data_IF_978679320491
#
_entry.id   IF_978679320491
#
_cell.length_a   1.000
_cell.length_b   1.000
_cell.length_c   1.000
_cell.angle_alpha   90.00
_cell.angle_beta   90.00
_cell.angle_gamma   90.00
#
_symmetry.space_group_name_H-M   'P 1'
#
loop_
_entity.id
_entity.type
_entity.pdbx_description
1 polymer ?
#
# COMPACT_ATOMS: atom_id res chain seq x y z
N UNK A 1 12.02 -7.00 -6.05
CA UNK A 1 11.91 -8.02 -5.25
C UNK A 1 10.92 -8.26 -4.65
N UNK A 2 11.00 -8.99 -3.93
CA UNK A 2 9.62 -9.40 -2.40
C UNK A 2 9.24 -8.49 -1.40
N UNK A 3 10.06 -7.05 -1.80
CA UNK A 3 9.50 -6.00 -0.79
C UNK A 3 9.09 -5.00 -2.21
N UNK A 4 8.31 -4.43 -1.54
CA UNK A 4 7.54 -3.03 -2.52
C UNK A 4 7.80 -1.83 -1.80
N UNK A 5 8.35 -0.85 -2.23
CA UNK A 5 8.76 0.70 -1.45
C UNK A 5 7.65 1.50 -2.60
N UNK A 6 6.50 1.92 -1.78
CA UNK A 6 5.59 2.81 -2.28
C UNK A 6 5.48 4.31 -2.30
N UNK A 7 5.51 5.45 -3.36
CA UNK A 7 5.36 6.25 -3.13
C UNK A 7 4.07 7.18 -3.99
N UNK A 8 3.69 7.21 -2.63
CA UNK A 8 1.95 7.94 -3.26
C UNK A 8 1.87 9.67 -2.89
N UNK A 9 1.44 9.97 -4.33
CA UNK A 9 1.20 11.37 -4.50
C UNK A 9 0.04 11.81 -4.71
N UNK A 10 -1.06 12.34 -3.98
CA UNK A 10 -2.47 12.74 -4.12
C UNK A 10 -2.55 14.27 -4.31
N UNK A 11 -3.44 14.95 -4.88
CA UNK A 11 -3.46 15.96 -5.43
C UNK A 11 -5.10 16.67 -4.98
N UNK A 12 -5.58 17.30 -4.21
CA UNK A 12 -6.99 17.32 -3.66
C UNK A 12 -7.13 19.08 -4.43
N UNK A 13 -8.35 19.52 -4.41
CA UNK A 13 -9.38 21.05 -4.81
C UNK A 13 -10.13 20.96 -4.55
N UNK A 14 -10.26 22.11 -3.51
CA UNK A 14 -11.62 22.83 -3.19
C UNK A 14 -12.18 23.47 -4.45
N UNK A 15 -12.84 22.76 -5.34
CA UNK A 15 -13.57 23.29 -6.04
C UNK A 15 -14.67 24.10 -5.77
N UNK A 16 -15.35 23.82 -4.95
CA UNK A 16 -16.39 24.70 -4.00
C UNK A 16 -16.33 26.09 -3.73
N UNK A 17 -17.02 26.59 -2.93
CA UNK A 17 -17.74 27.58 -2.90
C UNK A 17 -17.23 28.21 -1.16
N UNK A 18 -17.48 27.40 -0.57
CA UNK A 18 -17.45 27.12 0.74
C UNK A 18 -16.14 26.93 1.46
N UNK A 19 -15.27 27.31 2.59
CA UNK A 19 -14.36 26.71 3.22
C UNK A 19 -14.76 25.07 4.22
N UNK A 20 -13.77 24.48 3.78
CA UNK A 20 -14.40 23.61 4.11
C UNK A 20 -13.19 22.23 5.32
N UNK A 21 -13.35 21.66 6.39
CA UNK A 21 -13.05 20.62 6.73
C UNK A 21 -13.08 19.38 6.33
N UNK A 22 -11.93 18.37 6.09
CA UNK A 22 -11.65 17.39 5.74
C UNK A 22 -11.01 16.18 6.40
N UNK A 23 -11.21 15.05 6.25
CA UNK A 23 -10.77 13.57 7.16
C UNK A 23 -10.11 13.12 5.52
N UNK A 24 -8.68 13.20 6.22
CA UNK A 24 -7.83 12.30 4.88
C UNK A 24 -7.79 10.72 5.74
N UNK A 25 -7.69 9.69 4.96
CA UNK A 25 -8.10 8.55 5.37
C UNK A 25 -7.39 7.47 4.33
N UNK A 26 -6.12 6.88 4.77
CA UNK A 26 -5.43 6.08 3.82
C UNK A 26 -5.36 4.61 4.28
N UNK A 27 -6.16 3.65 3.61
CA UNK A 27 -6.01 2.22 3.83
C UNK A 27 -4.77 1.79 3.23
N UNK A 28 -4.50 0.93 4.45
CA UNK A 28 -2.64 0.12 3.98
C UNK A 28 -3.14 -1.44 4.22
N UNK A 29 -2.02 -2.08 3.60
CA UNK A 29 -2.27 -3.97 3.64
C UNK A 29 -1.93 -3.72 5.41
N UNK A 30 -2.15 -4.94 6.17
CA UNK A 30 -1.80 -5.23 7.03
C UNK A 30 -0.37 -5.52 7.37
N UNK A 31 0.29 -5.55 6.53
CA UNK A 31 1.61 -5.71 6.26
C UNK A 31 2.67 -4.23 6.09
N UNK A 32 1.91 -3.25 5.61
CA UNK A 32 2.27 -2.13 5.47
C UNK A 32 3.40 -1.53 6.47
N UNK A 33 4.06 -0.75 6.42
CA UNK A 33 4.64 0.11 7.53
C UNK A 33 4.44 1.47 6.32
N UNK A 34 4.32 2.14 6.98
CA UNK A 34 4.44 3.35 6.68
C UNK A 34 5.52 4.20 7.15
N UNK A 35 6.31 5.46 6.43
CA UNK A 35 7.67 5.45 7.14
C UNK A 35 7.96 7.07 6.67
N UNK A 36 6.88 7.75 5.86
CA UNK A 36 6.90 9.28 5.46
C UNK A 36 5.43 9.56 5.01
N UNK A 37 5.25 11.04 5.67
CA UNK A 37 3.73 11.23 5.54
C UNK A 37 4.16 12.57 5.12
N UNK A 38 3.61 13.64 4.40
CA UNK A 38 3.67 15.39 4.06
C UNK A 38 2.48 15.69 3.59
N UNK A 39 2.16 16.58 3.85
CA UNK A 39 0.73 17.20 3.66
C UNK A 39 1.37 18.92 3.27
N UNK A 40 0.58 19.16 2.31
CA UNK A 40 0.85 20.65 1.59
C UNK A 40 -0.34 21.38 1.28
N UNK A 41 -0.83 22.62 1.91
CA UNK A 41 -2.00 23.46 1.95
C UNK A 41 -1.58 24.55 1.33
N UNK A 42 -2.01 24.97 0.34
CA UNK A 42 -1.32 26.58 -0.13
C UNK A 42 0.58 26.53 0.55
N UNK A 43 0.59 27.56 1.21
CA UNK A 43 1.99 27.69 1.89
C UNK A 43 2.41 26.94 3.20
N UNK A 44 1.17 26.25 3.73
CA UNK A 44 1.61 25.41 4.74
C UNK A 44 2.06 23.91 4.23
N UNK A 45 3.24 23.75 4.83
CA UNK A 45 3.50 22.05 4.95
C UNK A 45 3.21 21.76 6.61
N UNK A 46 2.67 20.59 6.74
CA UNK A 46 2.44 19.03 7.60
C UNK A 46 3.05 18.09 7.16
N UNK A 47 4.22 18.10 8.60
CA UNK A 47 5.08 16.69 8.51
C UNK A 47 4.40 15.85 9.54
N UNK A 48 4.26 14.48 9.09
CA UNK A 48 3.39 13.37 10.29
C UNK A 48 4.75 12.87 10.89
N UNK A 49 5.19 12.83 12.07
CA UNK A 49 6.33 12.85 12.95
C UNK A 49 5.48 11.35 13.24
N UNK A 50 6.26 9.67 12.72
CA UNK A 50 5.68 8.91 12.29
C UNK A 50 6.43 7.93 13.77
N UNK A 51 5.79 7.45 14.93
CA UNK A 51 6.09 7.33 16.17
C UNK A 51 5.58 6.27 16.43
N UNK A 52 6.50 5.00 17.31
CA UNK A 52 5.97 3.81 18.29
C UNK A 52 4.35 4.37 18.55
N UNK A 53 3.35 3.90 18.76
CA UNK A 53 2.14 3.86 19.17
C UNK A 53 1.88 4.45 20.12
N UNK A 54 2.24 3.76 21.19
CA UNK A 54 3.11 4.74 22.83
C UNK A 54 3.54 5.77 22.85
N UNK A 55 4.27 5.95 22.18
CA UNK A 55 5.66 7.61 22.00
C UNK A 55 4.78 8.40 21.74
N UNK A 56 4.15 8.45 20.62
CA UNK A 56 3.07 9.00 19.26
C UNK A 56 1.71 9.57 20.47
N UNK A 57 1.30 9.16 21.39
CA UNK A 57 -0.11 9.01 22.50
C UNK A 57 0.84 10.36 23.29
N UNK A 58 2.01 9.36 24.28
CA UNK A 58 2.41 10.26 24.85
C UNK A 58 2.91 11.77 24.48
N UNK A 59 3.75 11.76 23.63
CA UNK A 59 4.15 13.23 22.66
C UNK A 59 2.97 14.02 22.86
N UNK A 60 1.82 13.64 22.35
CA UNK A 60 0.62 14.23 21.92
C UNK A 60 -0.21 14.95 23.39
N UNK A 61 -0.12 14.18 24.33
CA UNK A 61 -0.96 14.70 25.72
C UNK A 61 -0.12 15.84 26.15
N UNK A 62 1.11 15.32 26.26
CA UNK A 62 2.15 16.62 26.40
C UNK A 62 2.24 17.54 25.94
N UNK A 63 2.12 17.70 24.52
CA UNK A 63 2.07 18.68 23.47
C UNK A 63 0.49 19.81 23.69
N UNK A 64 -0.61 18.84 23.91
CA UNK A 64 -1.84 19.67 24.84
C UNK A 64 -1.81 20.11 25.64
N UNK A 65 -0.94 19.83 26.52
CA UNK A 65 -1.09 20.26 28.09
C UNK A 65 0.08 21.67 28.06
N UNK A 66 1.13 21.57 27.03
CA UNK A 66 1.48 22.73 27.10
C UNK A 66 0.82 23.81 25.97
N UNK A 67 -0.27 23.35 25.72
CA UNK A 67 -0.73 24.79 25.07
C UNK A 67 -0.41 25.05 23.51
N UNK A 68 0.69 23.70 22.77
CA UNK A 68 1.29 23.78 21.64
C UNK A 68 -0.20 23.61 20.56
N UNK A 69 -0.03 24.61 19.25
CA UNK A 69 -0.33 23.66 17.78
C UNK A 69 0.24 23.03 17.74
N UNK A 70 -0.53 21.60 17.93
CA UNK A 70 0.15 20.50 17.46
C UNK A 70 -1.21 19.68 16.71
N UNK A 71 -0.65 19.53 15.25
CA UNK A 71 -1.67 18.44 14.36
C UNK A 71 -0.93 17.37 14.49
N UNK A 72 -2.24 16.49 14.89
CA UNK A 72 -2.22 14.58 15.58
C UNK A 72 -2.18 14.17 13.81
N UNK A 73 -1.53 12.96 13.47
CA UNK A 73 -2.09 12.14 13.01
C UNK A 73 -2.53 10.88 13.39
N UNK A 74 -3.51 10.66 13.61
CA UNK A 74 -4.24 9.09 14.43
C UNK A 74 -4.07 8.07 13.95
N UNK A 75 -3.17 6.84 14.31
CA UNK A 75 -3.57 5.98 13.98
C UNK A 75 -4.85 4.50 14.77
N UNK A 76 -5.98 4.92 13.83
CA UNK A 76 -7.02 4.59 13.81
C UNK A 76 -7.50 3.45 14.01
N UNK A 77 -6.64 2.30 13.72
CA UNK A 77 -6.64 0.52 13.28
C UNK A 77 -5.01 0.29 13.14
N UNK A 78 -4.96 -0.75 12.93
CA UNK A 78 -3.48 -1.36 12.33
C UNK A 78 -3.43 -0.99 11.04
N UNK A 79 -4.05 -0.80 10.56
CA UNK A 79 -4.13 -0.40 8.74
C UNK A 79 -4.76 1.08 8.60
N UNK A 80 -5.08 1.54 9.69
CA UNK A 80 -5.81 2.46 9.24
C UNK A 80 -5.51 4.44 9.47
N UNK A 81 -4.54 4.99 8.57
CA UNK A 81 -3.93 6.63 9.00
C UNK A 81 -4.95 7.36 8.34
N UNK A 82 -5.43 8.26 9.72
CA UNK A 82 -6.29 9.54 9.76
C UNK A 82 -5.77 10.81 9.98
N UNK A 83 -5.86 11.54 9.20
CA UNK A 83 -5.74 12.92 9.59
C UNK A 83 -6.54 14.09 9.24
N UNK A 84 -6.65 14.77 10.27
CA UNK A 84 -8.08 15.93 9.86
C UNK A 84 -7.32 17.30 9.28
N UNK A 85 -8.02 17.88 8.72
CA UNK A 85 -7.36 18.82 7.86
C UNK A 85 -8.86 20.23 7.72
N UNK A 86 -8.64 20.97 8.84
CA UNK A 86 -9.45 22.45 8.76
C UNK A 86 -8.74 23.52 7.92
N UNK A 87 -10.04 24.53 7.37
CA UNK A 87 -10.20 25.53 6.84
C UNK A 87 -9.39 25.64 5.42
N UNK A 88 -9.91 24.62 4.71
CA UNK A 88 -9.23 24.61 3.24
C UNK A 88 -10.43 25.48 2.75
N UNK A 89 -9.87 26.94 2.38
CA UNK A 89 -10.64 27.92 1.51
C UNK A 89 -10.93 27.31 -0.16
N UNK A 90 -11.83 27.89 -0.64
CA UNK A 90 -12.40 28.34 -2.07
C UNK A 90 -11.01 27.96 -2.98
N UNK A 91 -10.55 27.06 -3.73
CA UNK A 91 -9.78 27.09 -4.73
C UNK A 91 -7.93 26.40 -4.35
N UNK A 92 -8.56 25.93 -3.08
CA UNK A 92 -6.85 25.23 -1.58
C UNK A 92 -6.46 24.33 -2.57
N UNK A 93 -5.51 24.15 -3.09
CA UNK A 93 -4.85 22.85 -3.45
C UNK A 93 -4.36 22.15 -2.34
N UNK A 94 -4.37 20.85 -1.56
CA UNK A 94 -4.01 20.11 -1.14
C UNK A 94 -3.04 19.00 -1.43
N UNK A 95 -1.40 18.78 -1.28
CA UNK A 95 -0.93 17.86 -2.19
C UNK A 95 -0.58 16.83 -0.62
N UNK A 96 -0.99 15.79 -0.78
CA UNK A 96 -0.30 14.51 0.74
C UNK A 96 0.19 13.49 -0.32
N UNK A 97 1.75 13.60 0.35
CA UNK A 97 2.46 12.49 -0.06
C UNK A 97 2.72 11.35 0.87
N UNK A 98 2.63 10.51 0.88
CA UNK A 98 2.72 9.05 1.70
C UNK A 98 3.75 7.93 1.36
N UNK A 99 4.99 7.84 1.95
CA UNK A 99 5.65 6.55 1.56
C UNK A 99 5.13 5.38 2.70
N UNK A 100 5.23 4.31 2.41
CA UNK A 100 5.52 3.17 2.70
C UNK A 100 5.90 2.31 1.75
N UNK A 101 6.19 0.80 3.00
CA UNK A 101 6.99 -0.57 2.42
C UNK A 101 6.09 -1.27 2.73
N UNK A 102 6.25 -2.57 1.70
CA UNK A 102 4.86 -3.61 1.83
C UNK A 102 6.04 -4.91 1.74
N UNK A 103 5.88 -6.15 2.42
CA UNK A 103 6.14 -7.56 2.31
C UNK A 103 5.30 -8.14 1.19
N UNK A 104 5.41 -8.41 0.13
CA UNK A 104 5.15 -9.15 -0.96
C UNK A 104 5.30 -11.04 -0.77
N UNK A 105 4.07 -11.43 -0.22
CA UNK A 105 4.40 -13.29 -0.27
C UNK A 105 3.64 -13.54 -1.17
N UNK A 106 4.61 -14.97 -1.98
CA UNK A 106 4.11 -15.22 -3.13
C UNK A 106 3.16 -16.30 -3.20
N UNK A 107 1.90 -16.49 -3.54
CA UNK A 107 0.84 -17.42 -3.67
C UNK A 107 1.28 -18.29 -4.86
N UNK A 108 0.94 -19.68 -4.60
CA UNK A 108 1.46 -20.55 -6.31
C UNK A 108 2.96 -19.97 -6.61
N UNK A 109 3.71 -19.64 -6.20
CA UNK A 109 5.19 -18.73 -6.71
C UNK A 109 4.68 -17.31 -7.60
N UNK A 110 4.02 -17.23 -7.67
CA UNK A 110 3.27 -16.09 -7.65
C UNK A 110 3.45 -14.49 -7.01
N UNK A 111 4.29 -13.75 -7.59
CA UNK A 111 4.47 -12.16 -6.83
C UNK A 111 3.37 -11.42 -6.72
N UNK A 112 2.17 -10.94 -5.91
CA UNK A 112 1.01 -9.71 -6.17
C UNK A 112 1.33 -8.74 -5.69
N UNK A 113 0.97 -7.71 -6.24
CA UNK A 113 1.18 -6.24 -6.23
C UNK A 113 0.21 -5.68 -6.45
N UNK A 114 -0.65 -4.99 -5.18
CA UNK A 114 -2.18 -4.96 -5.09
C UNK A 114 -2.14 -3.09 -4.95
N UNK A 115 -2.49 -2.37 -5.54
CA UNK A 115 -2.63 -0.78 -5.52
C UNK A 115 -4.24 -0.28 -5.62
N UNK A 116 -5.18 -0.05 -4.63
CA UNK A 116 -6.46 0.14 -4.85
C UNK A 116 -6.32 1.66 -4.74
N UNK A 117 -7.13 1.70 -6.20
CA UNK A 117 -7.78 3.01 -7.09
C UNK A 117 -9.02 3.55 -6.68
N UNK A 118 -9.87 2.58 -6.24
CA UNK A 118 -11.04 2.67 -5.99
C UNK A 118 -11.06 2.61 -4.08
N UNK A 119 -11.85 3.64 -3.35
CA UNK A 119 -12.10 3.48 -2.48
C UNK A 119 -13.82 3.28 -2.54
N UNK A 120 -14.12 2.05 -2.44
CA UNK A 120 -15.87 1.52 -2.06
C UNK A 120 -16.19 1.32 -0.71
N UNK A 121 -17.21 1.49 -0.71
CA UNK A 121 -18.22 1.26 0.88
C UNK A 121 -17.32 0.27 1.14
N UNK A 122 -16.85 -0.06 2.39
CA UNK A 122 -16.89 -0.94 3.22
C UNK A 122 -17.83 -2.15 3.72
N UNK A 123 -17.86 -3.07 3.42
CA UNK A 123 -18.87 -4.13 3.98
C UNK A 123 -18.82 -3.51 5.40
N UNK A 124 -20.16 -3.35 6.47
CA UNK A 124 -19.76 -3.45 8.01
C UNK A 124 -21.15 -4.33 8.33
N UNK A 125 -20.55 -5.23 9.52
CA UNK A 125 -21.81 -6.64 9.61
C UNK A 125 -22.57 -5.85 10.60
N UNK A 126 -22.76 -4.08 11.16
CA UNK A 126 -23.53 -3.85 11.63
C UNK A 126 -23.90 -3.10 10.80
N UNK A 127 -25.41 -2.75 10.55
CA UNK A 127 -26.28 -1.99 9.77
C UNK A 127 -25.89 -0.19 10.12
N UNK A 128 -26.00 0.51 9.87
CA UNK A 128 -25.13 2.18 9.71
C UNK A 128 -25.74 2.87 10.76
N UNK A 129 -27.27 2.49 11.06
CA UNK A 129 -28.03 2.78 12.09
C UNK A 129 -27.91 2.75 13.77
N UNK A 130 -26.68 1.74 13.61
CA UNK A 130 -26.21 0.95 15.33
C UNK A 130 -25.10 0.98 15.23
N UNK A 131 -23.95 1.90 13.87
CA UNK A 131 -22.86 1.91 13.64
C UNK A 131 -21.92 3.03 14.89
N UNK A 132 -21.15 2.74 15.62
CA UNK A 132 -20.50 3.41 16.36
C UNK A 132 -19.73 4.71 16.09
N UNK A 133 -19.82 5.99 16.45
CA UNK A 133 -19.11 6.89 15.56
C UNK A 133 -17.84 7.22 14.83
N UNK A 134 -16.95 6.01 15.43
CA UNK A 134 -15.87 5.22 14.98
C UNK A 134 -16.20 4.57 13.54
N UNK A 135 -17.32 4.58 13.42
CA UNK A 135 -17.34 3.30 12.01
C UNK A 135 -18.27 4.37 10.98
N UNK A 136 -18.40 5.78 11.03
CA UNK A 136 -18.43 6.85 9.85
C UNK A 136 -17.83 6.82 8.71
N UNK A 137 -16.64 6.58 8.80
CA UNK A 137 -16.04 6.44 7.35
C UNK A 137 -16.42 5.60 6.36
N UNK A 138 -17.18 3.78 6.98
CA UNK A 138 -18.19 3.08 5.56
C UNK A 138 -18.70 3.81 4.93
N UNK A 139 -19.52 5.09 5.41
CA UNK A 139 -20.27 6.03 4.40
C UNK A 139 -19.18 6.37 3.39
N UNK A 140 -18.35 6.36 2.86
CA UNK A 140 -17.67 7.41 1.87
C UNK A 140 -18.66 7.48 1.14
N UNK A 141 -18.66 8.79 -0.01
CA UNK A 141 -18.99 8.77 -1.58
C UNK A 141 -17.96 7.84 -2.19
N UNK A 142 -18.62 7.06 -3.05
CA UNK A 142 -18.21 6.70 -3.98
C UNK A 142 -18.36 7.08 -5.59
N UNK A 143 -17.99 6.75 -6.94
CA UNK A 143 -18.08 6.66 -7.78
C UNK A 143 -18.78 5.84 -7.91
N UNK A 144 -19.87 5.66 -8.82
CA UNK A 144 -21.12 4.77 -9.24
C UNK A 144 -20.53 3.99 -10.43
N UNK A 145 -20.75 2.81 -11.04
CA UNK A 145 -20.55 2.29 -11.87
C UNK A 145 -21.68 2.95 -12.59
N UNK A 146 -20.14 3.06 -14.38
CA UNK A 146 -20.29 3.39 -15.37
C UNK A 146 -19.88 5.06 -15.13
N UNK A 147 -20.13 5.76 -14.35
CA UNK A 147 -19.53 7.40 -14.19
C UNK A 147 -17.85 7.31 -14.69
N UNK A 148 -17.75 8.59 -15.04
CA UNK A 148 -16.11 8.39 -15.06
C UNK A 148 -15.88 9.06 -13.68
N UNK A 149 -14.42 8.71 -13.41
CA UNK A 149 -13.34 8.88 -12.23
C UNK A 149 -13.55 10.39 -12.32
N UNK A 150 -13.26 11.19 -11.57
CA UNK A 150 -13.08 12.84 -11.65
C UNK A 150 -11.46 13.37 -11.54
N UNK A 151 -10.36 12.15 -11.90
CA UNK A 151 -9.40 12.67 -11.15
C UNK A 151 -8.60 11.61 -12.03
N UNK A 152 -7.17 12.33 -12.72
CA UNK A 152 -6.17 11.65 -13.14
C UNK A 152 -5.04 10.54 -12.16
N UNK A 153 -5.20 9.19 -13.06
CA UNK A 153 -4.00 8.37 -12.08
C UNK A 153 -2.97 7.73 -13.37
N UNK A 154 -1.78 7.90 -12.60
CA UNK A 154 -0.76 7.84 -13.21
C UNK A 154 0.59 6.83 -12.06
N UNK A 155 0.91 5.49 -12.52
CA UNK A 155 2.05 4.52 -11.08
C UNK A 155 2.62 4.23 -12.55
N UNK A 156 3.85 3.91 -11.97
CA UNK A 156 5.39 3.26 -12.43
C UNK A 156 5.55 2.50 -11.29
N UNK A 157 6.25 1.43 -11.87
CA UNK A 157 6.51 0.42 -11.25
C UNK A 157 7.84 -0.51 -11.64
N UNK A 158 8.88 -0.17 -10.60
CA UNK A 158 10.32 -0.79 -10.91
C UNK A 158 10.31 -2.00 -10.22
N UNK A 159 10.40 -3.32 -10.87
CA UNK A 159 10.98 -4.76 -10.51
C UNK A 159 11.89 -4.80 -10.43
N UNK A 160 12.63 -4.70 -9.38
CA UNK A 160 14.35 -5.15 -9.44
C UNK A 160 14.24 -6.05 -8.24
N UNK A 161 14.45 -7.61 -8.87
CA UNK A 161 14.76 -8.31 -7.94
C UNK A 161 15.72 -9.17 -7.45
N UNK A 162 16.92 -8.85 -7.88
CA UNK A 162 18.34 -9.30 -7.88
C UNK A 162 18.29 -11.35 -8.10
N UNK A 163 17.26 -11.34 -9.15
CA UNK A 163 16.90 -12.67 -9.18
C UNK A 163 16.45 -12.60 -10.39
N UNK A 164 16.41 -13.56 -11.91
CA UNK A 164 15.89 -13.34 -12.80
C UNK A 164 14.25 -13.24 -12.82
N UNK A 165 13.47 -12.25 -13.19
CA UNK A 165 11.70 -12.15 -13.67
C UNK A 165 11.63 -12.90 -14.75
N UNK A 166 10.93 -14.25 -14.43
CA UNK A 166 10.55 -15.25 -15.55
C UNK A 166 9.14 -15.04 -15.98
N UNK A 167 8.46 -14.10 -15.40
CA UNK A 167 6.74 -13.71 -15.61
C UNK A 167 6.47 -12.15 -15.39
N UNK A 168 5.89 -11.72 -16.18
CA UNK A 168 5.24 -10.24 -15.58
C UNK A 168 4.60 -10.14 -16.55
N UNK A 169 3.12 -9.51 -15.63
CA UNK A 169 1.94 -8.85 -16.15
C UNK A 169 0.84 -8.28 -15.28
N UNK A 170 0.15 -7.13 -16.25
CA UNK A 170 -0.64 -6.10 -15.38
C UNK A 170 -1.84 -6.88 -15.75
N UNK A 171 -2.82 -7.71 -15.31
CA UNK A 171 -3.90 -8.18 -15.52
C UNK A 171 -4.82 -7.23 -15.27
N UNK A 172 -4.94 -6.12 -15.08
CA UNK A 172 -6.16 -4.85 -14.54
C UNK A 172 -5.73 -3.92 -15.15
N UNK A 173 -4.44 -3.37 -16.02
CA UNK A 173 -4.63 -2.14 -16.82
C UNK A 173 -3.81 -2.59 -18.53
N UNK A 174 -3.87 -1.63 -19.48
CA UNK A 174 -3.10 -1.66 -20.54
C UNK A 174 -1.36 -1.12 -19.95
N UNK A 175 -0.45 -2.22 -19.84
CA UNK A 175 1.27 -1.52 -19.46
C UNK A 175 2.06 -1.58 -20.51
N UNK A 176 3.03 -0.71 -20.90
CA UNK A 176 4.15 -1.40 -21.31
C UNK A 176 5.09 -1.85 -20.25
N UNK A 177 6.16 -3.26 -21.06
CA UNK A 177 6.68 -3.78 -20.18
C UNK A 177 7.90 -3.75 -20.51
N UNK A 178 8.75 -3.35 -20.20
CA UNK A 178 10.23 -3.75 -20.60
C UNK A 178 11.11 -4.41 -19.65
N UNK A 179 11.95 -5.34 -20.52
CA UNK A 179 12.75 -5.91 -19.00
C UNK A 179 13.83 -5.50 -19.43
N UNK A 180 14.45 -4.71 -18.55
CA UNK A 180 15.87 -3.54 -18.88
C UNK A 180 17.14 -4.47 -18.47
N UNK A 181 17.26 -5.36 -17.89
CA UNK A 181 17.75 -6.71 -17.59
C UNK A 181 16.81 -8.07 -17.50
N UNK A 182 17.77 -9.22 -16.75
CA UNK A 182 16.86 -10.22 -16.70
C UNK A 182 16.72 -9.96 -15.18
N UNK A 183 16.98 -9.10 -14.16
CA UNK A 183 17.03 -8.64 -13.04
C UNK A 183 16.07 -7.34 -12.64
N UNK A 184 15.62 -7.12 -13.94
CA UNK A 184 14.99 -5.45 -13.39
C UNK A 184 14.08 -5.16 -14.38
N UNK A 185 12.89 -5.18 -13.99
CA UNK A 185 11.59 -4.98 -15.33
C UNK A 185 10.83 -3.47 -14.79
N UNK A 186 10.91 -2.70 -16.08
CA UNK A 186 9.68 -1.09 -15.59
C UNK A 186 8.85 -1.59 -16.55
N UNK A 187 7.37 -0.95 -15.63
CA UNK A 187 6.15 -1.62 -16.31
C UNK A 187 5.47 0.43 -15.77
N UNK A 188 5.49 0.34 -16.94
CA UNK A 188 4.85 1.86 -17.42
C UNK A 188 3.07 1.89 -17.72
N UNK A 189 1.95 2.92 -16.96
CA UNK A 189 0.55 2.74 -18.15
C UNK A 189 0.44 2.74 -19.66
N UNK A 190 -0.02 2.35 -20.55
CA UNK A 190 0.27 2.60 -21.62
C UNK A 190 -0.29 3.87 -22.18
N UNK A 191 -1.41 4.65 -21.28
CA UNK A 191 -1.90 5.47 -21.73
C UNK A 191 -2.69 6.32 -20.25
N UNK A 192 -1.81 7.32 -20.03
CA UNK A 192 -2.24 7.93 -18.56
C UNK A 192 -3.23 9.29 -18.93
N UNK A 193 -3.82 9.36 -19.72
CA UNK A 193 -4.83 9.95 -20.36
C UNK A 193 -6.52 9.18 -20.32
N UNK A 194 -6.46 8.38 -20.63
CA UNK A 194 -7.51 6.95 -19.95
C UNK A 194 -7.99 6.90 -18.26
N UNK A 195 -9.10 7.44 -17.76
CA UNK A 195 -9.91 7.15 -16.52
C UNK A 195 -8.92 5.60 -15.74
N UNK A 196 -8.09 5.41 -15.64
CA UNK A 196 -7.58 4.34 -14.77
C UNK A 196 -7.68 3.67 -13.83
N UNK A 197 -7.95 5.04 -12.92
CA UNK A 197 -8.28 4.92 -11.65
C UNK A 197 -9.74 3.90 -10.99
N UNK A 198 -10.57 3.42 -12.31
CA UNK A 198 -11.73 3.13 -11.92
C UNK A 198 -11.71 1.54 -11.62
N UNK A 199 -10.30 0.59 -10.90
CA UNK A 199 -10.19 -0.43 -10.50
C UNK A 199 -8.97 -0.94 -9.75
N UNK A 200 -8.37 -1.75 -9.19
CA UNK A 200 -7.07 -1.73 -8.24
C UNK A 200 -6.26 -1.72 -9.69
N UNK A 201 -5.06 -0.96 -9.25
CA UNK A 201 -3.73 -1.85 -10.41
C UNK A 201 -3.04 -2.93 -9.78
N UNK A 202 -3.02 -3.90 -10.39
CA UNK A 202 -2.33 -5.38 -9.85
C UNK A 202 -1.18 -5.68 -10.82
N UNK A 203 0.06 -5.60 -10.35
CA UNK A 203 1.48 -6.51 -10.76
C UNK A 203 1.19 -7.99 -10.78
N UNK A 204 1.89 -8.89 -11.37
CA UNK A 204 2.21 -9.92 -10.73
C UNK A 204 3.24 -10.45 -11.95
N UNK A 205 3.85 -10.95 -11.10
CA UNK A 205 5.33 -11.49 -11.35
C UNK A 205 5.52 -12.47 -10.92
N UNK A 206 6.96 -13.50 -11.26
CA UNK A 206 7.25 -14.66 -10.91
C UNK A 206 9.03 -14.68 -10.81
N UNK A 207 9.66 -14.80 -9.53
CA UNK A 207 11.21 -15.13 -9.45
C UNK A 207 11.50 -17.03 -9.56
N UNK A 208 10.48 -17.63 -9.51
CA UNK A 208 10.74 -19.28 -9.63
C UNK A 208 10.87 -19.66 -10.59
N UNK A 209 12.24 -20.01 -11.04
CA UNK A 209 12.81 -20.73 -12.74
C UNK A 209 12.04 -22.08 -12.43
N UNK A 210 13.19 -22.42 -13.52
CA UNK A 210 12.87 -24.26 -13.88
C UNK A 210 13.87 -25.18 -12.45
N UNK A 211 14.86 -24.40 -12.32
CA UNK A 211 16.16 -24.50 -10.73
C UNK A 211 15.68 -24.12 -9.57
N UNK A 212 16.21 -24.53 -9.10
CA UNK A 212 16.61 -23.62 -7.20
C UNK A 212 17.13 -22.27 -7.85
N UNK A 213 16.87 -20.62 -8.05
CA UNK A 213 17.56 -19.70 -7.89
C UNK A 213 17.91 -19.03 -6.96
N UNK A 214 18.84 -18.70 -6.89
CA UNK A 214 19.31 -17.63 -5.37
C UNK A 214 20.09 -16.50 -6.02
N UNK A 215 19.35 -15.41 -5.28
CA UNK A 215 20.35 -13.94 -5.24
C UNK A 215 20.37 -12.95 -4.21
N UNK A 216 21.17 -12.50 -4.28
CA UNK A 216 21.57 -10.98 -3.26
C UNK A 216 20.65 -10.07 -3.74
N UNK A 217 20.17 -9.07 -2.95
CA UNK A 217 20.12 -7.57 -2.84
C UNK A 217 21.12 -6.97 -2.19
N UNK A 218 21.82 -6.17 -2.49
CA UNK A 218 22.61 -5.41 -1.26
C UNK A 218 21.86 -3.78 -1.51
N UNK A 219 22.57 -3.66 -0.31
CA UNK A 219 22.39 -2.29 0.32
C UNK A 219 22.74 -1.36 1.24
N UNK A 220 23.54 -0.20 0.47
CA UNK A 220 24.83 0.42 1.44
C UNK A 220 24.00 1.41 1.96
N UNK A 221 23.97 1.55 3.36
CA UNK A 221 23.51 2.30 4.22
C UNK A 221 25.09 3.67 5.07
N UNK A 222 24.25 4.19 5.44
CA UNK A 222 25.36 5.72 6.13
C UNK A 222 26.31 4.52 6.98
N UNK A 223 25.72 4.04 8.00
CA UNK A 223 26.43 3.44 9.29
C UNK A 223 26.56 2.13 9.09
N UNK A 224 25.52 1.33 8.37
CA UNK A 224 25.85 -0.28 7.99
C UNK A 224 24.96 -0.71 6.73
N UNK A 225 25.56 -1.71 6.57
CA UNK A 225 25.17 -2.19 4.51
C UNK A 225 24.17 -3.62 5.37
N UNK A 226 23.37 -3.71 4.24
CA UNK A 226 21.93 -4.77 4.52
C UNK A 226 22.46 -5.57 3.03
N UNK A 227 21.76 -6.59 3.82
CA UNK A 227 21.54 -7.35 2.34
C UNK A 227 20.28 -8.44 2.04
N UNK A 228 19.46 -8.57 1.44
CA UNK A 228 18.69 -9.46 1.62
C UNK A 228 18.98 -10.91 0.35
N UNK A 229 19.22 -11.85 0.90
CA UNK A 229 19.78 -12.78 0.42
C UNK A 229 18.13 -14.16 0.07
N UNK A 230 18.07 -14.25 -0.90
CA UNK A 230 16.62 -14.98 -1.51
C UNK A 230 16.82 -15.98 -2.37
N UNK A 231 16.22 -17.35 -1.72
CA UNK A 231 16.48 -18.66 -2.60
C UNK A 231 14.94 -18.68 -3.32
N UNK A 232 14.76 -19.46 -4.19
CA UNK A 232 13.51 -19.94 -4.83
C UNK A 232 13.21 -21.21 -5.23
N UNK A 233 12.49 -21.79 -4.89
CA UNK A 233 12.53 -23.49 -5.41
C UNK A 233 12.22 -23.27 -6.78
N UNK A 234 12.31 -24.77 -7.70
CA UNK A 234 11.78 -24.71 -8.68
C UNK A 234 10.31 -24.96 -9.01
N UNK A 235 9.83 -24.03 -10.54
CA UNK A 235 8.46 -24.04 -10.21
C UNK A 235 7.59 -25.10 -10.44
N UNK A 236 8.31 -26.55 -10.42
CA UNK A 236 7.95 -27.65 -10.46
C UNK A 236 8.68 -28.70 -9.79
N UNK A 237 8.06 -28.64 -8.46
CA UNK A 237 9.08 -30.20 -7.75
C UNK A 237 8.66 -31.67 -8.66
N UNK A 238 9.87 -32.39 -8.40
CA UNK A 238 9.31 -33.73 -9.40
C UNK A 238 9.56 -34.83 -7.92
N UNK A 239 9.12 -35.97 -8.11
CA UNK A 239 8.97 -36.92 -7.22
C UNK A 239 10.39 -37.62 -6.06
N UNK A 240 11.04 -37.20 -7.45
CA UNK A 240 12.45 -38.16 -7.01
C UNK A 240 13.40 -36.31 -6.07
N UNK A 241 12.85 -35.48 -5.89
CA UNK A 241 13.61 -34.67 -5.63
C UNK A 241 12.75 -34.19 -4.13
N UNK A 242 11.47 -34.48 -3.77
CA UNK A 242 11.05 -34.42 -2.45
C UNK A 242 11.56 -35.71 -1.54
N UNK A 243 12.41 -35.06 -0.67
CA UNK A 243 12.89 -36.21 0.60
C UNK A 243 11.66 -37.06 1.04
N UNK A 244 11.94 -37.88 1.36
CA UNK A 244 10.83 -39.03 2.40
C UNK A 244 10.48 -38.41 3.00
N UNK A 245 9.02 -38.43 3.37
CA UNK A 245 7.89 -37.98 4.69
C UNK A 245 7.66 -39.00 5.84
N UNK A 246 7.75 -38.84 6.92
CA UNK A 246 6.40 -39.69 8.07
C UNK A 246 6.02 -38.54 8.46
N UNK A 247 4.53 -38.92 8.04
CA UNK A 247 2.86 -38.28 8.76
C UNK A 247 2.63 -38.74 9.83
N UNK A 248 2.66 -38.23 11.12
CA UNK A 248 1.66 -38.66 12.13
C UNK A 248 0.55 -38.19 12.59
N UNK A 249 -0.64 -38.53 11.88
CA UNK A 249 -1.69 -37.84 12.59
C UNK A 249 -2.82 -38.24 13.71
N UNK A 250 -2.15 -36.92 14.40
CA UNK A 250 -2.94 -37.17 15.96
C UNK A 250 -4.67 -36.89 15.99
N UNK A 251 -5.20 -37.72 16.08
CA UNK A 251 -6.69 -37.03 16.08
C UNK A 251 -7.71 -37.75 17.07
N UNK A 252 -8.08 -36.55 17.27
CA UNK A 252 -8.85 -36.08 18.48
C UNK A 252 -9.82 -36.88 18.68
N UNK A 253 -10.30 -37.73 19.47
CA UNK A 253 -11.74 -38.88 19.86
C UNK A 253 -12.97 -38.13 20.40
N UNK A 254 -12.43 -37.56 20.85
CA UNK A 254 -13.41 -37.18 22.32
C UNK A 254 -14.65 -36.98 22.15
N UNK A 255 -15.79 -37.11 23.02
CA UNK A 255 -17.27 -37.09 22.64
C UNK A 255 -17.12 -35.55 22.94
N UNK A 256 -17.93 -34.69 22.52
CA UNK A 256 -18.66 -33.39 22.58
C UNK A 256 -19.46 -32.96 23.52
#
# INVERSE_FOLDING_TARGET
GVIADITITQVYKNQGKNTLEAIYVFPASTRAAVYSMKMTIGEREILAIIQEKELARQNYEQAMAEGKTASLLEQKRPNVFQMNVANILPGDIIKVELSYTELLVPESGVYEFVYPTVVGPRYSNQPLETASPDENWIANPYTHEGEKPTYTFNITVTIAAGLPVHDVRCPSHETNIDFESPNTVSILLKNTSTFEGNRDFIVQYRLAGNKIESGLLLFKGEKENFFLAMMQPPKKVNNDQIPPREYVFIVDVSGS
#
